data_IF_777409450538
#
_entry.id   IF_777409450538
#
_cell.length_a   1.000
_cell.length_b   1.000
_cell.length_c   1.000
_cell.angle_alpha   90.00
_cell.angle_beta   90.00
_cell.angle_gamma   90.00
#
_symmetry.space_group_name_H-M   'P 1'
#
loop_
_entity.id
_entity.type
_entity.pdbx_description
1 polymer ?
#
# COMPACT_ATOMS: atom_id res chain seq x y z
N UNK A 1 12.61 -4.20 1.14
CA UNK A 1 11.99 -4.17 2.55
C UNK A 1 12.50 -5.04 3.38
N UNK A 2 12.22 -5.84 3.59
CA UNK A 2 12.60 -7.04 4.67
C UNK A 2 14.41 -6.83 5.33
N UNK A 3 14.99 -6.40 4.64
CA UNK A 3 16.39 -6.47 4.76
C UNK A 3 16.68 -5.45 5.70
N UNK A 4 15.84 -3.81 5.70
CA UNK A 4 16.23 -2.88 6.04
C UNK A 4 14.98 -3.42 7.81
N UNK A 5 14.74 -4.42 7.68
CA UNK A 5 13.91 -4.43 9.51
C UNK A 5 14.59 -4.76 10.40
N UNK A 6 16.24 -4.84 10.37
CA UNK A 6 16.93 -4.77 11.30
C UNK A 6 17.48 -3.20 12.39
N UNK A 7 17.00 -2.50 11.24
CA UNK A 7 17.13 -0.89 11.18
C UNK A 7 15.82 -0.24 12.10
N UNK A 8 14.49 -0.74 11.79
CA UNK A 8 13.13 -0.72 12.61
C UNK A 8 12.64 -1.26 13.93
N UNK A 9 12.46 -0.63 14.44
CA UNK A 9 12.24 -1.12 16.15
C UNK A 9 10.26 -1.89 16.36
N UNK A 10 10.34 -2.91 16.30
CA UNK A 10 9.09 -3.63 15.74
C UNK A 10 7.48 -3.03 16.33
N UNK A 11 7.82 -2.44 17.43
CA UNK A 11 6.90 -1.49 18.20
C UNK A 11 6.30 -0.31 17.72
N UNK A 12 7.15 0.42 16.78
CA UNK A 12 7.08 1.92 16.11
C UNK A 12 6.13 1.61 14.64
N UNK A 13 5.42 2.24 14.95
CA UNK A 13 4.45 2.68 13.00
C UNK A 13 5.68 2.66 12.02
N UNK A 14 5.44 1.74 10.57
CA UNK A 14 6.41 1.74 9.46
C UNK A 14 5.68 1.80 8.06
N UNK A 15 6.16 3.01 8.05
CA UNK A 15 5.39 3.57 6.32
C UNK A 15 6.46 3.00 5.15
N UNK A 16 6.18 2.35 4.19
CA UNK A 16 7.15 1.74 3.19
C UNK A 16 6.05 2.49 2.06
N UNK A 17 7.01 3.61 1.10
CA UNK A 17 6.41 4.17 -0.09
C UNK A 17 7.37 4.19 -1.53
N UNK A 18 6.87 3.74 -2.49
CA UNK A 18 7.61 4.04 -4.02
C UNK A 18 8.58 5.09 -4.09
N UNK A 19 9.45 5.17 -4.10
CA UNK A 19 10.25 6.24 -4.44
C UNK A 19 9.89 7.23 -6.30
N UNK A 20 9.16 6.17 -7.03
CA UNK A 20 8.93 7.01 -8.05
C UNK A 20 7.45 7.17 -8.71
N UNK A 21 6.98 8.35 -8.12
CA UNK A 21 5.68 8.71 -7.91
C UNK A 21 5.71 10.00 -7.18
N UNK A 22 4.25 11.53 -7.24
CA UNK A 22 4.75 12.44 -6.39
C UNK A 22 3.17 12.58 -6.60
N UNK A 23 3.08 12.34 -4.80
CA UNK A 23 1.88 12.47 -3.63
C UNK A 23 1.10 14.02 -3.76
N UNK A 24 0.56 14.53 -4.13
CA UNK A 24 0.65 15.92 -3.25
C UNK A 24 -0.48 15.55 -2.37
N UNK A 25 -0.45 16.64 -1.61
CA UNK A 25 -1.02 17.12 -0.26
C UNK A 25 -1.20 16.18 0.67
N UNK A 26 -0.33 15.13 1.04
CA UNK A 26 -0.21 14.40 1.95
C UNK A 26 1.33 14.42 3.30
N UNK A 27 0.62 13.96 4.48
CA UNK A 27 1.41 14.38 5.26
C UNK A 27 1.11 12.25 6.13
N UNK A 28 2.99 12.13 6.54
CA UNK A 28 2.49 11.05 7.17
C UNK A 28 1.61 10.98 8.69
N UNK A 29 1.89 11.91 9.18
CA UNK A 29 1.00 11.95 10.59
C UNK A 29 -0.49 12.31 10.31
N UNK A 30 -0.72 12.54 8.94
CA UNK A 30 -2.39 12.02 8.80
C UNK A 30 -3.03 10.54 8.45
N UNK A 31 -1.51 9.41 8.65
CA UNK A 31 -1.97 8.57 8.28
C UNK A 31 -1.84 7.69 9.58
N UNK A 32 -1.10 8.09 10.97
CA UNK A 32 -0.99 8.26 12.31
C UNK A 32 -2.49 8.07 12.90
N UNK A 33 -2.79 9.46 12.67
CA UNK A 33 -4.40 9.98 12.89
C UNK A 33 -5.05 8.99 12.65
N UNK A 34 -5.14 9.08 11.22
CA UNK A 34 -6.61 8.12 10.96
C UNK A 34 -6.63 7.06 11.33
N UNK A 35 -5.46 6.47 11.50
CA UNK A 35 -5.28 4.81 11.76
C UNK A 35 -6.05 4.93 12.96
N UNK A 36 -5.59 5.50 14.48
CA UNK A 36 -6.22 5.64 15.57
C UNK A 36 -8.15 5.78 15.26
N UNK A 37 -8.55 7.22 14.73
CA UNK A 37 -9.35 7.22 14.79
C UNK A 37 -10.48 6.18 13.90
N UNK A 38 -9.77 5.80 12.93
CA UNK A 38 -10.50 4.44 12.53
C UNK A 38 -10.27 3.01 13.33
N UNK A 39 -9.11 2.95 14.03
CA UNK A 39 -8.96 1.87 14.58
C UNK A 39 -7.97 0.95 13.62
N UNK A 40 -7.46 1.43 12.56
CA UNK A 40 -6.62 0.06 11.60
C UNK A 40 -5.47 0.00 12.11
N UNK A 41 -4.92 -1.12 11.73
CA UNK A 41 -4.09 -1.83 11.60
C UNK A 41 -3.15 -1.36 10.87
N UNK A 42 -3.24 -1.60 10.06
CA UNK A 42 -2.88 -0.87 8.21
C UNK A 42 -3.88 0.36 7.63
N UNK A 43 -3.02 0.83 6.62
CA UNK A 43 -3.28 1.73 5.46
C UNK A 43 -2.69 1.00 4.09
N UNK A 44 -3.78 1.44 2.96
CA UNK A 44 -3.52 1.33 1.80
C UNK A 44 -3.51 2.94 1.27
N UNK A 45 -2.41 3.52 0.39
CA UNK A 45 -2.72 4.53 -0.53
C UNK A 45 -3.70 3.54 -1.98
N UNK A 46 -4.87 4.46 -2.21
CA UNK A 46 -5.45 3.82 -3.02
C UNK A 46 -5.94 5.07 -4.46
N UNK A 47 -6.08 4.95 -5.50
CA UNK A 47 -6.60 6.02 -6.71
C UNK A 47 -7.07 5.32 -7.50
N UNK A 48 -7.97 6.72 -8.51
CA UNK A 48 -8.93 5.44 -9.03
C UNK A 48 -8.08 5.23 -10.69
N UNK A 49 -8.33 3.68 -10.93
CA UNK A 49 -7.75 3.71 -12.36
C UNK A 49 -8.10 1.85 -12.82
N UNK A 50 -7.87 2.27 -14.34
CA UNK A 50 -7.80 0.76 -14.98
C UNK A 50 -7.19 0.23 -15.98
N UNK A 51 -5.90 0.43 -15.32
CA UNK A 51 -4.36 -0.06 -15.92
C UNK A 51 -4.28 -1.53 -15.26
N UNK A 52 -3.95 -2.39 -16.02
CA UNK A 52 -4.02 -4.19 -16.04
C UNK A 52 -2.67 -3.88 -15.23
N UNK A 53 -1.48 -2.91 -15.03
CA UNK A 53 -0.30 -3.29 -14.48
C UNK A 53 -0.20 -2.79 -12.84
N UNK A 54 -1.30 -1.91 -12.56
CA UNK A 54 -1.68 -1.80 -11.26
C UNK A 54 -2.15 -2.62 -10.42
N UNK A 55 -1.39 -2.77 -8.79
CA UNK A 55 -2.40 -3.69 -8.23
C UNK A 55 -3.60 -3.44 -7.38
N UNK A 56 -4.51 -3.66 -6.93
CA UNK A 56 -6.09 -3.24 -6.95
C UNK A 56 -6.69 -4.02 -5.30
N UNK A 57 -7.47 -2.92 -4.83
CA UNK A 57 -8.17 -3.56 -3.72
C UNK A 57 -9.45 -3.58 -3.90
N UNK A 58 -10.04 -4.50 -3.02
CA UNK A 58 -11.55 -4.48 -2.84
C UNK A 58 -12.67 -4.05 -1.72
N UNK A 59 -12.93 -2.99 -1.43
CA UNK A 59 -13.40 -2.91 -0.17
C UNK A 59 -14.88 -3.68 0.31
N UNK A 60 -15.10 -3.78 1.48
CA UNK A 60 -16.07 -4.22 1.83
C UNK A 60 -17.65 -2.88 2.03
N UNK A 61 -18.63 -3.30 2.59
CA UNK A 61 -19.76 -2.52 3.42
C UNK A 61 -18.72 -1.23 4.49
N UNK A 62 -18.06 -2.13 4.75
CA UNK A 62 -17.74 -0.74 6.40
C UNK A 62 -16.66 0.11 5.58
N UNK A 63 -16.27 0.06 4.77
CA UNK A 63 -15.49 0.92 3.45
C UNK A 63 -13.98 0.30 3.95
N UNK A 64 -13.66 -1.14 4.48
CA UNK A 64 -12.42 -1.67 4.67
C UNK A 64 -11.85 -2.42 3.48
N UNK A 65 -10.73 -2.73 3.58
CA UNK A 65 -10.11 -3.38 2.17
C UNK A 65 -10.17 -4.73 2.49
N UNK A 66 -11.34 -5.60 2.15
CA UNK A 66 -11.45 -7.23 2.30
C UNK A 66 -10.66 -7.87 1.55
N UNK A 67 -9.33 -7.56 0.33
CA UNK A 67 -8.54 -7.90 0.39
C UNK A 67 -7.59 -7.08 -1.13
N UNK A 68 -6.40 -7.44 -1.34
CA UNK A 68 -6.01 -7.14 -2.36
C UNK A 68 -5.08 -7.94 -3.33
N UNK A 69 -5.06 -7.60 -4.86
CA UNK A 69 -4.66 -8.48 -5.92
C UNK A 69 -3.56 -7.43 -6.44
N UNK A 70 -2.70 -8.26 -6.98
CA UNK A 70 -2.04 -7.80 -7.65
C UNK A 70 -1.44 -7.81 -8.87
N UNK A 71 -1.69 -7.04 -9.78
CA UNK A 71 -1.18 -6.66 -11.29
C UNK A 71 -2.68 -7.85 -12.16
N UNK A 72 -3.77 -7.56 -11.38
CA UNK A 72 -5.44 -7.34 -11.69
C UNK A 72 -6.11 -7.03 -11.53
N UNK A 73 -7.55 -6.30 -12.61
CA UNK A 73 -7.83 -5.40 -12.35
C UNK A 73 -9.52 -6.05 -11.43
N UNK A 74 -9.72 -5.73 -10.49
CA UNK A 74 -10.49 -6.04 -9.34
C UNK A 74 -11.93 -5.18 -9.06
N UNK A 75 -11.65 -4.13 -8.95
CA UNK A 75 -12.25 -3.05 -8.73
C UNK A 75 -11.91 -1.77 -9.96
N UNK A 76 -12.26 -0.46 -9.53
CA UNK A 76 -11.90 0.71 -9.71
C UNK A 76 -11.01 1.48 -8.92
N UNK A 77 -10.25 1.01 -7.66
CA UNK A 77 -9.20 1.20 -6.72
C UNK A 77 -7.77 0.43 -6.97
N UNK A 78 -7.30 1.20 -7.82
CA UNK A 78 -5.81 0.83 -7.71
C UNK A 78 -4.58 1.19 -6.24
N UNK A 79 -3.98 0.27 -5.85
CA UNK A 79 -2.73 1.01 -5.07
C UNK A 79 -1.58 1.55 -5.38
N UNK A 80 -1.21 3.23 -4.87
CA UNK A 80 -0.49 3.66 -5.47
C UNK A 80 1.07 3.81 -4.77
N UNK A 81 1.43 2.66 -3.90
CA UNK A 81 2.38 2.12 -3.57
C UNK A 81 3.29 3.00 -2.35
N UNK A 82 1.57 3.25 -1.29
CA UNK A 82 2.18 4.02 -0.21
C UNK A 82 1.57 2.80 0.70
N UNK A 83 2.09 2.55 1.69
CA UNK A 83 1.86 1.35 2.80
C UNK A 83 2.13 1.72 3.92
N UNK A 84 0.93 1.84 4.86
CA UNK A 84 1.10 2.05 6.59
C UNK A 84 0.80 0.69 7.28
N UNK A 85 1.79 0.10 8.40
CA UNK A 85 1.30 -0.20 9.14
C UNK A 85 1.84 0.18 10.72
N UNK A 86 0.32 -0.07 11.53
CA UNK A 86 0.80 0.49 13.00
C UNK A 86 1.84 -0.20 13.51
N UNK A 87 2.09 -1.04 13.51
CA UNK A 87 3.30 -1.45 13.95
C UNK A 87 4.34 -2.17 13.02
N UNK A 88 5.48 -2.37 13.50
CA UNK A 88 6.73 -2.79 12.08
C UNK A 88 6.49 -4.18 12.18
N UNK A 89 6.32 -4.75 13.08
CA UNK A 89 5.92 -6.20 13.31
C UNK A 89 5.02 -6.75 12.64
N UNK A 90 3.79 -6.27 12.19
CA UNK A 90 2.57 -6.78 11.53
C UNK A 90 3.41 -7.32 9.87
N UNK A 91 3.89 -5.76 9.26
CA UNK A 91 4.80 -5.94 8.45
C UNK A 91 5.42 -7.37 8.29
N UNK A 92 6.69 -7.67 9.45
CA UNK A 92 6.93 -8.08 9.43
C UNK A 92 6.82 -9.74 9.59
N UNK A 93 5.76 -10.03 10.37
CA UNK A 93 5.11 -11.02 10.37
C UNK A 93 4.25 -11.96 9.13
N UNK A 94 3.82 -10.52 8.47
CA UNK A 94 2.76 -11.21 7.19
C UNK A 94 4.13 -11.29 6.37
N UNK A 95 5.35 -10.92 5.70
CA UNK A 95 5.99 -11.30 5.45
C UNK A 95 7.02 -12.23 5.13
N UNK A 96 7.52 -12.68 6.68
CA UNK A 96 7.47 -13.96 6.61
C UNK A 96 6.85 -15.03 6.83
N UNK A 97 5.30 -14.81 6.43
CA UNK A 97 4.83 -15.67 6.30
C UNK A 97 4.47 -15.96 4.79
N UNK A 98 4.74 -14.54 4.21
CA UNK A 98 4.35 -14.82 2.50
C UNK A 98 5.21 -15.61 1.91
N UNK A 99 6.69 -15.31 2.26
CA UNK A 99 7.76 -15.94 1.92
C UNK A 99 7.75 -17.57 2.34
N UNK A 100 7.65 -17.62 3.51
CA UNK A 100 7.26 -19.23 4.00
C UNK A 100 6.64 -20.15 3.07
N UNK A 101 5.28 -19.78 2.64
CA UNK A 101 3.94 -19.91 1.67
C UNK A 101 4.54 -20.04 0.60
N UNK A 102 5.72 -19.36 0.18
CA UNK A 102 6.63 -18.82 -1.54
C UNK A 102 5.02 -18.54 -2.17
N UNK A 103 4.19 -17.42 -2.03
CA UNK A 103 2.91 -16.67 -2.38
C UNK A 103 3.56 -15.63 -3.00
N UNK A 104 3.76 -16.06 -4.32
CA UNK A 104 4.06 -15.57 -5.28
C UNK A 104 3.24 -14.73 -6.17
N UNK A 105 3.73 -14.02 -7.33
CA UNK A 105 2.31 -13.28 -8.21
C UNK A 105 3.78 -12.82 -9.29
N UNK A 106 3.53 -13.84 -10.22
CA UNK A 106 4.61 -13.88 -11.72
C UNK A 106 6.06 -14.20 -10.94
N UNK A 107 6.38 -14.61 -10.10
CA UNK A 107 7.67 -15.03 -9.77
C UNK A 107 8.30 -14.05 -8.62
N UNK A 108 7.27 -13.25 -8.07
CA UNK A 108 8.14 -11.77 -7.09
C UNK A 108 6.80 -12.30 -5.60
N UNK A 109 8.06 -11.61 -4.86
CA UNK A 109 6.84 -10.98 -3.49
C UNK A 109 6.38 -9.36 -3.55
N UNK A 110 5.30 -9.19 -3.35
CA UNK A 110 5.14 -8.01 -3.38
C UNK A 110 4.27 -7.37 -2.00
N UNK A 111 4.81 -6.40 -1.54
CA UNK A 111 4.23 -5.37 -0.54
C UNK A 111 3.15 -5.74 -0.29
N UNK A 112 2.18 -5.25 -1.35
CA UNK A 112 1.03 -5.53 -1.27
C UNK A 112 0.17 -6.51 -0.76
N UNK A 113 0.63 -7.53 -1.00
CA UNK A 113 0.05 -9.15 -0.58
C UNK A 113 0.12 -9.62 0.81
N UNK A 114 1.35 -8.70 1.22
CA UNK A 114 1.23 -8.36 3.11
C UNK A 114 -0.03 -8.73 3.73
N UNK A 115 -0.92 -7.79 3.25
CA UNK A 115 -2.20 -6.77 3.92
C UNK A 115 -2.91 -8.12 3.84
N UNK A 116 -2.67 -9.25 2.95
CA UNK A 116 -4.35 -10.21 2.82
C UNK A 116 -3.90 -11.23 4.26
N UNK A 117 -2.70 -11.24 4.45
CA UNK A 117 -2.25 -11.62 5.81
C UNK A 117 -2.48 -11.49 6.83
N UNK A 118 -2.89 -10.42 7.08
CA UNK A 118 -3.29 -9.36 8.35
C UNK A 118 -5.12 -9.34 8.12
N UNK A 119 -5.52 -9.08 6.81
CA UNK A 119 -7.24 -9.39 7.20
C UNK A 119 -7.46 -10.74 7.40
N UNK A 120 -6.93 -12.02 6.94
CA UNK A 120 -7.03 -13.03 7.70
C UNK A 120 -7.07 -13.34 9.06
N UNK A 121 -6.06 -13.15 9.46
CA UNK A 121 -5.86 -12.15 10.79
C UNK A 121 -6.93 -11.52 11.60
N UNK A 122 -7.93 -10.72 11.00
CA UNK A 122 -9.09 -9.79 11.61
C UNK A 122 -8.73 -8.84 11.73
N UNK A 123 -6.92 -8.39 11.12
CA UNK A 123 -6.74 -6.56 11.57
C UNK A 123 -7.65 -5.65 10.71
N UNK A 124 -7.92 -4.72 10.91
CA UNK A 124 -8.84 -3.88 9.82
C UNK A 124 -7.76 -3.25 9.15
N UNK A 125 -8.01 -3.07 7.76
CA UNK A 125 -7.37 -2.19 6.91
C UNK A 125 -7.64 -1.56 6.00
N UNK A 126 -7.61 -0.37 6.22
CA UNK A 126 -8.21 1.09 5.71
C UNK A 126 -7.73 1.56 3.78
N UNK A 127 -8.66 1.84 3.25
CA UNK A 127 -8.02 2.87 2.14
C UNK A 127 -7.36 4.38 2.83
N UNK A 128 -6.47 5.02 2.09
CA UNK A 128 -6.23 6.43 1.78
C UNK A 128 -6.61 6.93 0.90
N UNK A 129 -7.52 7.45 0.22
CA UNK A 129 -7.39 7.95 -1.10
C UNK A 129 -7.08 9.35 -1.14
N UNK A 130 -6.11 9.38 -2.91
CA UNK A 130 -5.22 10.20 -3.69
C UNK A 130 -6.09 10.79 -4.77
N UNK A 131 -6.49 11.63 -4.45
CA UNK A 131 -6.87 12.73 -5.80
C UNK A 131 -5.60 12.91 -6.67
N UNK A 132 -4.53 13.18 -6.13
CA UNK A 132 -3.41 13.58 -6.44
C UNK A 132 -2.55 12.82 -6.63
N UNK A 133 -1.92 12.09 -7.68
CA UNK A 133 -1.10 10.90 -7.65
C UNK A 133 -0.59 10.93 -8.99
N UNK A 134 0.50 11.15 -9.19
CA UNK A 134 1.32 11.15 -10.46
C UNK A 134 2.48 10.03 -10.58
N UNK A 135 2.06 9.30 -11.46
CA UNK A 135 3.74 8.28 -12.10
C UNK A 135 4.88 8.89 -11.79
N UNK A 136 5.99 8.68 -11.43
CA UNK A 136 7.56 9.83 -12.25
C UNK A 136 8.82 8.38 -12.89
N UNK A 137 7.77 7.34 -13.08
CA UNK A 137 9.37 6.06 -13.25
C UNK A 137 9.56 6.07 -14.35
N UNK A 138 8.86 6.34 -15.32
CA UNK A 138 9.23 6.45 -16.79
C UNK A 138 9.14 7.45 -17.25
N UNK A 139 10.18 7.55 -18.17
CA UNK A 139 10.80 9.09 -19.27
C UNK A 139 9.43 9.96 -19.40
N UNK A 140 8.32 9.19 -19.66
CA UNK A 140 7.22 9.78 -20.73
C UNK A 140 6.56 10.66 -19.43
N UNK A 141 6.42 9.51 -18.30
CA UNK A 141 5.57 10.26 -17.08
C UNK A 141 5.95 11.49 -16.29
N UNK A 142 7.53 11.14 -16.38
CA UNK A 142 8.07 12.35 -16.12
C UNK A 142 7.89 13.60 -16.84
N UNK A 143 8.30 13.75 -17.92
CA UNK A 143 7.87 14.55 -18.77
C UNK A 143 6.48 14.79 -19.22
N UNK A 144 5.57 14.42 -19.12
CA UNK A 144 4.20 14.82 -18.42
C UNK A 144 3.72 15.69 -17.52
N UNK A 145 4.43 14.91 -16.07
CA UNK A 145 4.57 15.57 -15.13
C UNK A 145 5.01 17.14 -15.02
N UNK A 146 5.85 17.37 -15.78
CA UNK A 146 6.71 18.25 -15.64
C UNK A 146 6.22 19.47 -16.59
N UNK A 147 5.38 18.91 -18.18
CA UNK A 147 4.62 20.29 -18.28
C UNK A 147 3.42 20.44 -17.90
N UNK A 148 2.86 19.60 -16.74
CA UNK A 148 2.12 19.96 -16.00
C UNK A 148 2.43 21.59 -14.90
N UNK A 149 3.47 21.63 -14.52
CA UNK A 149 4.10 23.04 -14.07
C UNK A 149 3.52 23.16 -12.40
N UNK A 150 3.33 21.50 -11.93
CA UNK A 150 2.79 21.42 -10.36
C UNK A 150 4.16 20.64 -9.90
#
# INVERSE_FOLDING_TARGET
>A
AMKAMDMVRFDEELIIVNCDQRMLCFSPNELTLFSKIYGLSGIIGVFHSHKHHNSYVNIDQDNLIAYVKEKRVISNLATNGLHYWKYAQLFESSCSRMIKNNDRVNGEFYISQTYNYLIKDGHRIGPYYFNFHYPIGIPEDLANFVKMGI
#
